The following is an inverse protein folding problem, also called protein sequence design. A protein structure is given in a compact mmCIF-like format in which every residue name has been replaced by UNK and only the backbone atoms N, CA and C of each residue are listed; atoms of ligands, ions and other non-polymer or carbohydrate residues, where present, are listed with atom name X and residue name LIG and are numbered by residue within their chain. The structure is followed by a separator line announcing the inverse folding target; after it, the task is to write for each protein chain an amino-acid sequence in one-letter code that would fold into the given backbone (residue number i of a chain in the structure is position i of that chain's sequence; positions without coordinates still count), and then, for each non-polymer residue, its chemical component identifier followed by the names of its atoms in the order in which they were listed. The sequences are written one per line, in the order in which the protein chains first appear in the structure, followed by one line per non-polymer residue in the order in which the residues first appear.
data_IF_427094281340
#
_entry.id   IF_427094281340
#
_cell.length_a   1.000
_cell.length_b   1.000
_cell.length_c   1.000
_cell.angle_alpha   90.00
_cell.angle_beta   90.00
_cell.angle_gamma   90.00
#
_symmetry.space_group_name_H-M   'P 1'
#
loop_
_entity.id
_entity.type
_entity.pdbx_description
1 polymer ?
#
# COMPACT_ATOMS: atom_id res chain seq x y z
N UNK A 1 -22.63 25.07 4.38
CA UNK A 1 -22.36 24.37 4.06
C UNK A 1 -21.61 23.11 3.45
N UNK A 2 -19.92 22.77 3.67
CA UNK A 2 -19.31 21.83 3.09
C UNK A 2 -18.23 22.36 2.47
N UNK A 3 -17.21 22.69 2.49
CA UNK A 3 -16.15 23.82 1.96
C UNK A 3 -15.18 22.71 1.84
N UNK A 4 -14.94 22.38 0.65
CA UNK A 4 -14.09 21.11 -0.16
C UNK A 4 -12.51 21.28 -0.13
N UNK A 5 -12.23 20.71 0.81
CA UNK A 5 -10.37 20.46 1.29
C UNK A 5 -10.01 20.24 0.01
N UNK A 6 -8.84 20.74 -0.62
CA UNK A 6 -7.69 19.83 -1.68
C UNK A 6 -6.97 19.20 -0.98
N UNK A 7 -6.93 18.17 -1.44
CA UNK A 7 -5.81 16.97 -1.12
C UNK A 7 -4.94 17.45 -2.07
N UNK A 8 -3.59 18.08 -1.18
CA UNK A 8 -2.65 18.40 -2.21
C UNK A 8 -1.57 17.84 -1.54
N UNK A 9 -0.97 16.23 -2.34
CA UNK A 9 0.29 16.13 -2.98
C UNK A 9 1.41 15.76 -1.60
N UNK A 10 1.27 14.60 -1.20
CA UNK A 10 1.86 14.32 -0.16
C UNK A 10 3.36 13.63 -0.99
N UNK A 11 3.31 14.09 -2.42
CA UNK A 11 4.78 13.50 -2.84
C UNK A 11 5.59 14.54 -2.90
N UNK A 12 5.21 15.85 -2.75
CA UNK A 12 6.09 16.63 -3.29
C UNK A 12 6.79 17.10 -1.76
N UNK A 13 7.15 16.75 -0.50
CA UNK A 13 7.39 16.61 0.84
C UNK A 13 8.19 15.58 0.79
N UNK A 14 7.67 14.44 -0.10
CA UNK A 14 8.99 12.92 -0.31
C UNK A 14 10.64 13.37 -1.35
N UNK A 15 9.86 13.86 -2.32
CA UNK A 15 11.17 14.40 -3.13
C UNK A 15 12.21 15.54 -2.33
N UNK A 16 11.55 16.44 -1.68
CA UNK A 16 12.19 17.68 -0.83
C UNK A 16 13.27 16.70 -0.03
N UNK A 17 12.93 15.82 1.07
CA UNK A 17 13.61 14.67 1.79
C UNK A 17 14.63 13.99 1.15
N UNK A 18 14.46 13.46 -0.37
CA UNK A 18 15.31 12.76 -1.03
C UNK A 18 16.45 13.62 -1.16
N UNK A 19 16.00 14.86 -2.01
CA UNK A 19 17.25 15.80 -2.36
C UNK A 19 17.52 16.91 -1.61
N UNK A 20 17.68 16.67 0.26
CA UNK A 20 18.05 16.90 1.19
C UNK A 20 19.15 16.10 1.80
N UNK A 21 18.68 14.80 1.38
CA UNK A 21 19.49 13.25 2.20
C UNK A 21 20.50 13.16 1.04
N UNK A 22 20.70 13.54 -0.06
CA UNK A 22 22.02 13.31 -0.91
C UNK A 22 22.51 14.41 -1.15
N UNK A 23 21.94 16.03 -0.76
CA UNK A 23 23.04 17.25 -0.95
C UNK A 23 24.01 16.81 0.66
N UNK A 24 23.60 16.41 1.48
CA UNK A 24 24.33 15.95 2.71
C UNK A 24 25.44 15.05 2.53
N UNK A 25 25.17 13.84 1.69
CA UNK A 25 26.11 13.37 1.21
C UNK A 25 27.40 13.93 0.41
N UNK A 26 27.01 14.90 -0.73
CA UNK A 26 27.28 15.27 -1.68
C UNK A 26 28.28 16.72 -1.29
N UNK A 27 27.93 17.08 0.34
CA UNK A 27 28.84 18.09 1.01
C UNK A 27 30.67 17.51 1.86
N UNK A 28 30.29 16.13 1.64
CA UNK A 28 31.63 15.45 2.79
C UNK A 28 32.77 15.35 1.92
N UNK A 29 32.87 15.56 0.92
CA UNK A 29 33.89 15.64 0.09
C UNK A 29 35.54 16.28 0.13
N UNK A 30 35.86 17.10 0.60
CA UNK A 30 36.65 17.93 -0.28
C UNK A 30 37.39 18.98 1.08
N UNK A 31 37.44 18.64 2.02
CA UNK A 31 38.55 19.04 2.93
C UNK A 31 39.71 18.08 3.78
N UNK A 32 39.98 17.01 3.98
CA UNK A 32 40.88 16.05 4.19
C UNK A 32 42.23 16.03 4.52
N UNK A 33 42.65 17.61 5.25
CA UNK A 33 43.73 17.76 5.26
C UNK A 33 44.40 17.93 5.84
N UNK A 34 43.71 19.40 6.75
CA UNK A 34 44.36 20.32 7.92
C UNK A 34 43.30 20.42 9.53
N UNK A 35 42.10 19.65 9.38
CA UNK A 35 40.85 19.88 10.10
C UNK A 35 40.58 18.79 11.26
N UNK A 36 41.30 17.35 10.28
CA UNK A 36 40.72 15.92 11.12
C UNK A 36 41.33 16.16 12.43
N UNK A 37 42.16 16.54 13.17
CA UNK A 37 42.78 16.63 14.43
C UNK A 37 42.45 17.42 15.07
N UNK A 38 41.46 18.42 15.01
CA UNK A 38 40.64 19.96 15.45
C UNK A 38 39.31 19.36 15.94
N UNK A 39 38.92 18.36 14.81
CA UNK A 39 37.36 17.89 14.86
C UNK A 39 37.00 16.70 15.74
N UNK A 40 38.34 15.58 15.23
CA UNK A 40 38.16 14.46 16.91
C UNK A 40 38.33 14.48 18.09
N UNK A 41 39.58 16.24 18.36
CA UNK A 41 39.62 16.31 19.70
C UNK A 41 37.84 17.13 19.81
N UNK A 42 37.02 17.63 19.27
CA UNK A 42 35.88 18.31 19.36
C UNK A 42 34.81 17.57 19.98
N UNK A 43 34.80 16.30 19.13
CA UNK A 43 34.04 15.58 19.26
C UNK A 43 33.99 14.51 20.17
N UNK A 44 35.53 13.55 20.76
CA UNK A 44 36.21 12.94 21.91
C UNK A 44 35.47 14.33 23.05
N UNK A 45 35.17 15.40 23.11
CA UNK A 45 35.25 16.38 24.17
C UNK A 45 33.47 16.39 23.93
N UNK A 46 32.42 16.66 23.55
CA UNK A 46 31.30 16.73 23.53
C UNK A 46 30.71 15.42 23.62
N UNK A 47 31.48 13.79 23.21
CA UNK A 47 30.46 12.31 23.61
C UNK A 47 30.61 12.12 25.06
N UNK A 48 31.50 12.73 25.48
CA UNK A 48 31.60 12.75 27.05
C UNK A 48 30.32 13.64 28.05
N UNK A 49 30.02 14.12 27.19
CA UNK A 49 28.79 15.58 27.64
C UNK A 49 27.61 14.23 28.09
N UNK A 50 26.81 13.70 29.09
CA UNK A 50 25.77 13.17 29.35
C UNK A 50 24.31 13.71 28.83
N UNK A 51 23.99 14.79 28.28
CA UNK A 51 23.30 15.21 27.37
C UNK A 51 23.32 15.32 26.09
N UNK A 52 24.75 15.61 25.20
CA UNK A 52 24.87 14.69 24.32
C UNK A 52 24.60 13.81 23.64
N UNK A 53 24.99 12.59 24.67
CA UNK A 53 24.46 10.96 24.87
C UNK A 53 23.49 10.70 24.67
N UNK A 54 22.64 11.43 25.65
CA UNK A 54 21.12 11.30 25.89
C UNK A 54 20.37 11.92 24.93
N UNK A 55 20.50 12.70 23.81
CA UNK A 55 20.14 13.58 22.91
C UNK A 55 20.36 12.27 21.09
N UNK A 56 21.58 11.40 21.43
CA UNK A 56 22.23 10.65 20.74
C UNK A 56 21.57 9.46 20.44
N UNK A 57 21.41 9.04 22.03
CA UNK A 57 20.27 7.41 22.25
C UNK A 57 18.58 7.97 21.61
N UNK A 58 18.14 9.44 22.04
CA UNK A 58 16.77 9.86 21.97
C UNK A 58 16.48 10.03 20.13
N UNK A 59 17.55 10.22 19.31
CA UNK A 59 17.70 10.35 18.22
C UNK A 59 17.73 8.98 17.16
N UNK A 60 19.06 8.08 17.88
CA UNK A 60 18.66 6.91 17.53
C UNK A 60 17.29 5.95 17.75
N UNK A 61 16.99 6.33 18.97
CA UNK A 61 15.58 5.66 19.35
C UNK A 61 14.44 6.24 18.17
N UNK A 62 14.46 7.37 17.82
CA UNK A 62 13.39 8.15 16.97
C UNK A 62 13.54 7.73 15.10
N UNK A 63 14.90 7.56 15.28
CA UNK A 63 15.21 7.15 13.90
C UNK A 63 15.16 5.20 13.53
N UNK A 64 15.01 4.46 14.50
CA UNK A 64 14.55 3.22 14.67
C UNK A 64 12.74 3.31 14.85
N UNK A 65 12.41 4.08 15.64
CA UNK A 65 10.79 4.24 15.08
C UNK A 65 10.20 4.81 14.10
N UNK A 66 11.22 5.45 13.24
CA UNK A 66 10.59 6.23 12.05
C UNK A 66 10.41 4.76 10.69
N UNK A 67 11.78 4.50 10.63
CA UNK A 67 11.99 2.82 9.94
C UNK A 67 11.07 2.08 10.24
N UNK A 68 10.75 1.55 11.54
CA UNK A 68 9.82 0.84 11.85
C UNK A 68 8.19 0.89 11.35
N UNK A 69 8.06 2.18 11.54
CA UNK A 69 6.90 3.27 11.00
C UNK A 69 6.65 2.65 9.24
N UNK A 70 8.37 3.06 8.73
CA UNK A 70 8.18 3.32 7.04
C UNK A 70 7.62 1.87 6.85
N UNK A 71 8.39 0.41 7.16
CA UNK A 71 8.11 -0.56 7.21
C UNK A 71 6.95 -1.38 7.28
N UNK A 72 5.98 -0.44 8.42
CA UNK A 72 4.73 -1.00 8.99
C UNK A 72 3.67 -0.35 7.44
N UNK A 73 3.76 0.41 7.53
CA UNK A 73 3.28 1.63 6.03
C UNK A 73 3.70 0.66 4.85
N UNK A 74 4.52 0.53 4.60
CA UNK A 74 5.17 -0.82 2.96
C UNK A 74 4.11 -1.75 3.66
N UNK A 75 4.42 -2.67 4.51
CA UNK A 75 3.22 -4.22 4.36
C UNK A 75 1.90 -4.02 3.92
N UNK A 76 1.50 -2.72 5.00
CA UNK A 76 -0.06 -2.78 4.95
C UNK A 76 -0.49 -2.62 3.64
N UNK A 77 0.46 -1.46 2.72
CA UNK A 77 0.12 -1.06 1.33
C UNK A 77 -0.04 -2.01 0.23
N UNK A 78 1.24 -3.22 0.74
CA UNK A 78 0.81 -4.42 -0.19
C UNK A 78 0.31 -5.47 0.21
N UNK A 79 -0.69 -5.57 1.55
CA UNK A 79 -1.79 -6.23 2.01
C UNK A 79 -2.91 -5.92 1.27
N UNK A 80 -2.90 -4.46 1.46
CA UNK A 80 -4.10 -3.57 0.74
C UNK A 80 -4.21 -3.69 -0.85
N UNK A 81 -2.94 -3.98 -1.70
CA UNK A 81 -2.87 -3.92 -2.93
C UNK A 81 -3.57 -5.99 -3.18
N UNK A 82 -2.85 -6.69 -2.77
CA UNK A 82 -3.33 -8.18 -2.25
C UNK A 82 -4.36 -7.93 -2.35
N UNK A 83 -5.38 -7.51 -1.51
CA UNK A 83 -6.52 -7.73 -1.22
C UNK A 83 -7.58 -7.17 -2.13
N UNK A 84 -7.09 -6.28 -2.61
CA UNK A 84 -7.88 -5.88 -4.23
C UNK A 84 -7.30 -6.54 -4.89
N UNK A 85 -6.73 -6.86 -5.19
CA UNK A 85 -6.52 -8.13 -6.15
C UNK A 85 -7.54 -9.41 -6.08
N UNK A 86 -7.45 -9.77 -4.96
CA UNK A 86 -8.55 -10.88 -4.54
C UNK A 86 -9.91 -10.46 -4.71
N UNK A 87 -10.18 -9.35 -4.68
CA UNK A 87 -11.29 -8.45 -4.66
C UNK A 87 -11.79 -9.02 -5.82
N UNK A 88 -11.21 -8.10 -6.63
CA UNK A 88 -11.07 -8.28 -8.37
C UNK A 88 -11.78 -9.25 -8.84
N UNK A 89 -10.76 -10.31 -8.42
CA UNK A 89 -11.34 -12.04 -8.71
C UNK A 89 -12.20 -12.60 -8.25
N UNK A 90 -13.19 -11.29 -7.16
CA UNK A 90 -14.36 -12.04 -7.18
C UNK A 90 -15.68 -11.23 -7.48
N UNK A 91 -15.33 -10.00 -7.82
CA UNK A 91 -15.71 -8.86 -8.39
C UNK A 91 -16.25 -9.14 -10.01
N UNK A 92 -15.19 -9.83 -10.80
CA UNK A 92 -15.20 -9.98 -11.82
C UNK A 92 -13.90 -9.11 -12.59
N UNK A 93 -13.07 -9.53 -13.52
CA UNK A 93 -11.62 -8.39 -14.18
C UNK A 93 -12.02 -7.24 -14.45
N UNK A 94 -13.40 -7.41 -15.16
CA UNK A 94 -13.33 -5.78 -15.82
C UNK A 94 -14.47 -5.01 -14.93
N UNK A 95 -15.06 -5.20 -13.35
CA UNK A 95 -15.13 -4.66 -12.71
C UNK A 95 -14.09 -3.41 -11.93
N UNK A 96 -14.25 -2.27 -11.91
CA UNK A 96 -13.62 -1.02 -10.98
C UNK A 96 -13.90 -0.42 -9.74
N UNK A 97 -13.15 -1.83 -8.74
CA UNK A 97 -13.29 -1.52 -7.77
C UNK A 97 -13.48 0.10 -6.59
N UNK A 98 -13.32 1.08 -7.08
CA UNK A 98 -13.03 2.07 -6.90
C UNK A 98 -14.97 2.81 -7.28
N UNK A 99 -15.19 2.33 -8.30
CA UNK A 99 -16.37 2.81 -8.62
C UNK A 99 -17.85 1.88 -7.95
N UNK A 100 -16.81 0.68 -7.15
CA UNK A 100 -17.86 -0.31 -6.27
C UNK A 100 -17.81 0.52 -5.11
N UNK A 101 -16.90 1.15 -4.58
CA UNK A 101 -17.12 2.27 -3.75
C UNK A 101 -17.63 3.40 -3.19
N UNK A 102 -18.16 4.02 -4.14
CA UNK A 102 -18.69 5.23 -4.47
C UNK A 102 -20.00 4.67 -4.95
N UNK A 103 -20.59 3.40 -5.53
CA UNK A 103 -21.65 2.99 -6.44
C UNK A 103 -22.03 1.55 -5.48
N UNK A 104 -22.25 1.30 -4.44
CA UNK A 104 -22.41 0.32 -3.73
C UNK A 104 -24.00 -0.54 -3.89
N UNK A 105 -24.48 -0.19 -4.64
CA UNK A 105 -25.80 -0.83 -4.97
C UNK A 105 -26.28 -1.68 -5.88
N UNK A 106 -25.23 -2.08 -7.20
CA UNK A 106 -25.36 -2.33 -8.07
C UNK A 106 -25.14 -3.43 -8.39
N UNK A 107 -24.03 -4.00 -7.86
CA UNK A 107 -22.72 -5.00 -7.72
C UNK A 107 -23.09 -6.37 -7.66
N UNK A 108 -22.95 -7.32 -8.21
CA UNK A 108 -23.28 -9.04 -7.76
C UNK A 108 -21.79 -9.65 -8.52
N UNK A 109 -21.20 -10.35 -7.16
CA UNK A 109 -20.40 -11.35 -7.38
C UNK A 109 -19.93 -12.38 -8.53
N UNK A 110 -19.34 -12.75 -9.05
CA UNK A 110 -19.56 -13.83 -9.86
C UNK A 110 -20.09 -15.34 -9.50
N UNK A 111 -20.01 -15.62 -8.38
CA UNK A 111 -20.40 -17.07 -7.98
C UNK A 111 -22.00 -16.72 -7.56
N UNK A 112 -22.48 -15.23 -7.24
CA UNK A 112 -23.99 -15.39 -7.18
C UNK A 112 -24.38 -15.26 -9.21
N UNK A 113 -23.44 -14.82 -9.76
CA UNK A 113 -23.93 -15.00 -11.77
C UNK A 113 -23.59 -16.30 -11.56
N UNK A 114 -23.04 -16.79 -12.11
CA UNK A 114 -22.88 -18.37 -12.05
C UNK A 114 -24.14 -18.61 -11.38
N UNK A 115 -24.63 -19.06 -10.19
CA UNK A 115 -26.13 -19.74 -9.62
C UNK A 115 -26.74 -18.53 -10.69
N UNK A 116 -27.27 -17.81 -10.73
CA UNK A 116 -28.59 -17.39 -11.75
C UNK A 116 -28.36 -17.94 -12.86
N UNK A 117 -27.15 -17.88 -13.48
CA UNK A 117 -27.03 -18.69 -14.96
C UNK A 117 -27.53 -20.24 -14.95
N UNK A 118 -26.97 -20.67 -13.94
CA UNK A 118 -27.00 -22.13 -13.91
C UNK A 118 -28.78 -22.11 -13.72
N UNK A 119 -29.49 -21.44 -12.62
CA UNK A 119 -30.88 -21.54 -13.01
C UNK A 119 -31.42 -21.08 -14.21
N UNK A 120 -31.01 -19.90 -14.93
CA UNK A 120 -31.60 -20.21 -16.22
C UNK A 120 -31.77 -21.22 -17.22
N UNK A 121 -30.39 -21.97 -17.35
CA UNK A 121 -29.73 -22.62 -18.46
C UNK A 121 -30.93 -24.00 -17.59
N UNK A 122 -31.05 -24.35 -16.63
CA UNK A 122 -32.01 -25.10 -16.00
C UNK A 122 -33.49 -25.40 -16.18
N UNK A 123 -33.90 -23.39 -16.55
CA UNK A 123 -35.34 -23.45 -16.55
C UNK A 123 -35.58 -23.42 -18.31
N UNK A 124 -34.73 -23.45 -19.10
CA UNK A 124 -34.54 -23.49 -20.30
C UNK A 124 -35.53 -24.01 -21.29
N UNK A 125 -36.30 -24.22 -21.75
CA UNK A 125 -37.41 -24.94 -22.91
C UNK A 125 -36.20 -26.13 -23.61
N UNK A 126 -35.04 -25.66 -24.13
CA UNK A 126 -34.55 -27.10 -24.71
C UNK A 126 -33.92 -27.79 -23.88
N UNK A 127 -33.73 -27.21 -22.61
CA UNK A 127 -32.83 -28.18 -21.37
C UNK A 127 -34.41 -28.81 -20.82
N UNK A 128 -35.26 -28.71 -20.94
CA UNK A 128 -36.26 -29.35 -20.39
C UNK A 128 -36.66 -30.05 -21.68
N UNK A 129 -36.78 -29.79 -22.20
CA UNK A 129 -37.16 -30.93 -23.91
C UNK A 129 -35.80 -32.08 -23.85
N UNK A 130 -34.59 -31.86 -23.54
CA UNK A 130 -33.68 -32.63 -23.60
C UNK A 130 -33.54 -33.82 -22.33
N UNK A 131 -33.69 -33.19 -21.43
CA UNK A 131 -33.97 -33.64 -19.92
C UNK A 131 -35.20 -34.90 -19.86
N UNK A 132 -36.62 -34.18 -20.15
CA UNK A 132 -37.60 -35.11 -20.48
C UNK A 132 -37.71 -36.10 -21.80
N UNK A 133 -36.77 -35.66 -22.67
CA UNK A 133 -35.96 -36.99 -23.97
C UNK A 133 -35.08 -37.99 -23.22
N UNK A 134 -34.13 -37.99 -22.32
CA UNK A 134 -33.41 -38.63 -21.37
C UNK A 134 -34.39 -39.95 -20.66
N UNK A 135 -35.11 -38.99 -19.77
CA UNK A 135 -36.25 -39.97 -19.18
C UNK A 135 -36.83 -41.08 -19.81
N UNK A 136 -37.50 -40.20 -21.36
CA UNK A 136 -38.22 -41.25 -21.90
C UNK A 136 -37.71 -42.23 -22.26
N UNK A 137 -36.28 -41.97 -22.74
CA UNK A 137 -35.56 -43.26 -23.19
C UNK A 137 -35.03 -44.76 -21.85
N UNK A 138 -35.15 -43.75 -20.88
CA UNK A 138 -34.82 -44.71 -19.75
C UNK A 138 -35.61 -45.49 -18.71
N UNK A 139 -37.11 -45.16 -19.28
CA UNK A 139 -37.86 -46.04 -18.81
C UNK A 139 -38.48 -46.71 -19.75
#
# INVERSE_FOLDING_TARGET
CCSVHPFHTNNGVLFQLQAAAEKIHSLGGDAAGIKESALKKLEGNLAENPEVRALQEKLSTANVKVTEYRNQLQNLKQELKLTQKILAKEVGEDVNIQNLLTNSGSWRGRAQQIVLLQGKVSSSPAWNSISAGILFLSA
#
